data_IF_881673748490
#
_entry.id   IF_881673748490
#
_cell.length_a   1.000
_cell.length_b   1.000
_cell.length_c   1.000
_cell.angle_alpha   90.00
_cell.angle_beta   90.00
_cell.angle_gamma   90.00
#
_symmetry.space_group_name_H-M   'P 1'
#
loop_
_entity.id
_entity.type
_entity.pdbx_description
1 polymer ?
#
# COMPACT_ATOMS: atom_id res chain seq x y z
N UNK A 1 -15.16 7.25 -16.17
CA UNK A 1 -14.99 8.64 -15.02
C UNK A 1 -14.15 7.99 -13.77
N UNK A 2 -13.35 8.68 -13.25
CA UNK A 2 -12.48 8.59 -12.30
C UNK A 2 -13.68 8.89 -11.25
N UNK A 3 -13.73 8.37 -10.03
CA UNK A 3 -14.50 8.31 -8.50
C UNK A 3 -13.47 9.38 -7.80
N UNK A 4 -14.41 9.96 -7.48
CA UNK A 4 -13.18 10.48 -6.09
C UNK A 4 -14.53 10.78 -4.66
N UNK A 5 -13.97 10.04 -3.49
CA UNK A 5 -15.06 10.13 -2.04
C UNK A 5 -14.00 10.99 -1.23
N UNK A 6 -15.15 11.77 -0.42
CA UNK A 6 -14.51 12.13 1.12
C UNK A 6 -15.28 12.35 1.94
N UNK A 7 -14.73 11.45 2.76
CA UNK A 7 -16.40 11.77 4.45
C UNK A 7 -15.32 11.65 5.43
N UNK A 8 -15.82 12.28 6.44
CA UNK A 8 -15.14 12.48 7.33
C UNK A 8 -15.38 11.15 8.32
N UNK A 9 -14.27 11.20 9.43
CA UNK A 9 -14.32 9.82 10.66
C UNK A 9 -13.56 10.12 11.43
N UNK A 10 -14.11 10.91 13.05
CA UNK A 10 -13.41 11.11 14.08
C UNK A 10 -12.88 11.19 14.91
N UNK A 11 -13.01 9.48 14.94
CA UNK A 11 -12.05 8.72 15.37
C UNK A 11 -11.59 7.16 15.15
N UNK A 12 -10.66 6.16 15.06
CA UNK A 12 -10.73 5.03 14.59
C UNK A 12 -11.05 3.91 15.34
N UNK A 13 -12.20 4.34 16.37
CA UNK A 13 -13.31 3.69 16.73
C UNK A 13 -13.99 2.74 16.14
N UNK A 14 -14.10 1.52 16.09
CA UNK A 14 -14.40 -0.04 15.27
C UNK A 14 -15.78 0.94 14.51
N UNK A 15 -16.39 0.49 15.03
CA UNK A 15 -18.24 1.22 14.58
C UNK A 15 -18.11 2.60 14.08
N UNK A 16 -17.70 3.92 14.19
CA UNK A 16 -17.71 5.02 13.58
C UNK A 16 -16.54 4.90 12.35
N UNK A 17 -15.72 4.42 12.65
CA UNK A 17 -14.62 3.69 10.87
C UNK A 17 -14.92 2.92 9.87
N UNK A 18 -15.64 2.09 10.58
CA UNK A 18 -16.14 0.73 9.52
C UNK A 18 -17.30 1.51 8.70
N UNK A 19 -18.35 2.38 9.54
CA UNK A 19 -19.50 3.07 8.98
C UNK A 19 -18.96 4.03 7.95
N UNK A 20 -17.70 4.72 8.21
CA UNK A 20 -17.34 5.95 7.69
C UNK A 20 -16.29 5.21 6.51
N UNK A 21 -15.50 4.20 6.36
CA UNK A 21 -15.51 3.24 5.52
C UNK A 21 -16.35 3.17 3.80
N UNK A 22 -17.54 2.39 4.79
CA UNK A 22 -18.29 2.18 3.92
C UNK A 22 -19.05 3.24 3.07
N UNK A 23 -18.98 4.25 4.15
CA UNK A 23 -19.92 5.46 2.76
C UNK A 23 -18.47 6.07 1.81
N UNK A 24 -17.73 5.88 2.34
CA UNK A 24 -16.40 5.94 1.71
C UNK A 24 -16.23 5.58 -0.11
N UNK A 25 -16.60 3.96 0.29
CA UNK A 25 -16.07 3.12 -0.85
C UNK A 25 -17.84 3.29 -1.76
N UNK A 26 -18.76 3.41 -0.89
CA UNK A 26 -20.06 3.10 -2.07
C UNK A 26 -19.97 4.47 -2.78
N UNK A 27 -19.52 5.65 -2.10
CA UNK A 27 -19.27 6.77 -2.76
C UNK A 27 -18.86 6.45 -4.12
N UNK A 28 -17.86 6.16 -3.92
CA UNK A 28 -16.76 5.61 -5.55
C UNK A 28 -17.09 4.27 -6.18
N UNK A 29 -18.08 3.53 -5.64
CA UNK A 29 -18.91 2.41 -6.45
C UNK A 29 -18.45 1.19 -5.94
N UNK A 30 -18.02 1.14 -4.26
CA UNK A 30 -18.42 0.30 -3.67
C UNK A 30 -17.10 -0.92 -4.10
N UNK A 31 -17.13 -2.10 -3.73
CA UNK A 31 -16.55 -3.49 -3.80
C UNK A 31 -16.95 -4.72 -3.94
N UNK A 32 -17.82 -4.30 -5.36
CA UNK A 32 -18.44 -5.15 -6.45
C UNK A 32 -17.78 -5.92 -6.92
N UNK A 33 -16.64 -5.87 -7.45
CA UNK A 33 -15.39 -5.89 -8.08
C UNK A 33 -14.87 -7.34 -7.39
N UNK A 34 -15.27 -7.46 -6.01
CA UNK A 34 -14.16 -7.97 -5.56
C UNK A 34 -15.04 -9.87 -5.20
N UNK A 35 -14.20 -10.78 -6.06
CA UNK A 35 -15.22 -11.82 -6.13
C UNK A 35 -14.43 -13.14 -5.08
N UNK A 36 -14.94 -14.08 -4.40
CA UNK A 36 -14.22 -15.53 -4.00
C UNK A 36 -13.63 -15.65 -4.67
N UNK A 37 -12.07 -16.04 -3.72
CA UNK A 37 -10.88 -16.64 -4.12
C UNK A 37 -9.94 -15.61 -4.72
N UNK A 38 -10.57 -14.27 -4.93
CA UNK A 38 -9.45 -13.42 -5.36
C UNK A 38 -8.17 -13.16 -4.51
N UNK A 39 -7.10 -13.02 -4.75
CA UNK A 39 -5.94 -12.70 -4.08
C UNK A 39 -5.66 -11.14 -3.69
N UNK A 40 -6.52 -10.42 -2.71
CA UNK A 40 -6.03 -8.84 -2.87
C UNK A 40 -4.88 -8.50 -2.08
N UNK A 41 -3.84 -7.64 -2.81
CA UNK A 41 -2.90 -6.95 -2.06
C UNK A 41 -3.07 -5.58 -1.21
N UNK A 42 -3.51 -5.12 -0.37
CA UNK A 42 -3.15 -4.12 0.30
C UNK A 42 -1.62 -3.38 0.91
N UNK A 43 -1.46 -2.12 -0.22
CA UNK A 43 -0.27 -1.85 -0.09
C UNK A 43 -0.26 -0.36 1.00
N UNK A 44 0.02 -0.80 1.91
CA UNK A 44 0.08 0.27 3.23
C UNK A 44 1.18 0.84 3.03
N UNK A 45 1.42 2.35 4.36
CA UNK A 45 2.42 2.78 4.26
C UNK A 45 2.96 2.00 5.58
N UNK A 46 4.44 1.87 5.29
CA UNK A 46 4.94 0.66 6.40
C UNK A 46 6.87 1.53 6.68
N UNK A 47 7.04 2.98 6.48
CA UNK A 47 8.21 3.38 6.31
C UNK A 47 9.38 2.82 7.41
N UNK A 48 8.78 2.78 8.48
CA UNK A 48 9.38 2.52 9.72
C UNK A 48 8.54 1.23 10.81
N UNK A 49 8.88 0.50 12.04
CA UNK A 49 8.25 0.38 13.06
C UNK A 49 7.60 1.74 14.08
N UNK A 50 6.96 2.15 13.88
CA UNK A 50 6.40 3.22 14.75
C UNK A 50 4.69 3.25 15.28
N UNK A 51 4.98 3.53 16.41
CA UNK A 51 3.36 4.13 16.81
C UNK A 51 2.32 4.61 15.75
N UNK A 52 1.31 4.02 15.90
CA UNK A 52 0.03 4.19 14.86
C UNK A 52 -0.25 5.80 15.07
N UNK A 53 -0.13 6.08 16.46
CA UNK A 53 -0.48 7.62 16.41
C UNK A 53 0.82 9.16 16.42
N UNK A 54 1.93 7.99 15.61
CA UNK A 54 2.84 9.27 14.87
C UNK A 54 2.16 9.54 13.34
N UNK A 55 1.32 8.46 13.15
CA UNK A 55 1.60 8.78 11.82
C UNK A 55 2.18 8.49 10.42
N UNK A 56 2.94 7.50 11.00
CA UNK A 56 4.38 7.23 10.32
C UNK A 56 3.98 5.64 9.26
N UNK A 57 3.23 4.98 9.96
CA UNK A 57 1.89 4.04 9.43
C UNK A 57 0.85 4.10 9.27
N UNK A 58 0.21 3.75 8.09
CA UNK A 58 -1.54 3.29 8.19
C UNK A 58 -1.98 3.45 8.99
N UNK A 59 -2.89 3.74 9.88
CA UNK A 59 -3.56 3.35 10.73
C UNK A 59 -3.87 1.83 10.71
N UNK A 60 -3.15 0.82 11.55
CA UNK A 60 -3.71 -0.67 11.70
C UNK A 60 -5.23 -1.18 11.68
N UNK A 61 -6.09 0.33 12.57
CA UNK A 61 -7.88 -0.18 12.67
C UNK A 61 -7.72 0.08 10.96
N UNK A 62 -7.82 1.02 9.84
CA UNK A 62 -8.18 1.30 8.89
C UNK A 62 -7.95 -0.13 8.07
N UNK A 63 -6.77 -0.49 8.06
CA UNK A 63 -6.18 -1.86 7.86
C UNK A 63 -7.37 -3.09 7.81
N UNK A 64 -7.65 -2.90 9.23
CA UNK A 64 -8.36 -4.07 9.74
C UNK A 64 -9.77 -3.93 8.87
N UNK A 65 -10.58 -3.01 9.15
CA UNK A 65 -11.66 -2.91 8.48
C UNK A 65 -11.66 -3.00 6.93
N UNK A 66 -10.90 -2.35 6.41
CA UNK A 66 -10.61 -2.36 4.99
C UNK A 66 -10.63 -3.76 4.82
N UNK A 67 -9.49 -4.91 5.26
CA UNK A 67 -9.54 -5.97 4.92
C UNK A 67 -10.66 -6.91 5.51
N UNK A 68 -11.29 -6.61 6.96
CA UNK A 68 -12.55 -7.63 7.17
C UNK A 68 -13.50 -7.24 5.71
N UNK A 69 -13.82 -5.91 5.03
CA UNK A 69 -15.00 -5.88 3.95
C UNK A 69 -13.99 -6.40 3.09
N UNK A 70 -12.97 -6.91 2.30
CA UNK A 70 -12.91 -7.98 1.32
C UNK A 70 -13.17 -8.90 1.61
N UNK A 71 -12.29 -9.59 3.20
CA UNK A 71 -12.43 -11.09 3.65
C UNK A 71 -13.91 -11.64 3.22
N UNK A 72 -14.81 -10.61 3.88
CA UNK A 72 -16.49 -11.21 4.24
C UNK A 72 -17.29 -11.57 2.50
N UNK A 73 -16.16 -11.00 1.78
CA UNK A 73 -16.32 -11.34 0.62
C UNK A 73 -16.09 -12.59 0.01
N UNK A 74 -15.21 -12.93 0.36
CA UNK A 74 -14.74 -14.20 0.01
C UNK A 74 -13.10 -14.24 -0.64
N UNK A 75 -12.38 -12.86 -0.79
CA UNK A 75 -11.06 -12.57 -0.89
C UNK A 75 -10.05 -12.93 0.02
N UNK A 76 -9.04 -13.56 -0.02
CA UNK A 76 -7.75 -13.65 0.14
C UNK A 76 -6.69 -12.44 0.14
N UNK A 77 -6.70 -12.18 2.03
CA UNK A 77 -6.29 -10.08 1.32
C UNK A 77 -4.67 -10.62 2.34
N UNK A 78 -3.74 -10.24 1.56
CA UNK A 78 -2.36 -9.91 1.91
C UNK A 78 -2.07 -8.04 2.48
N UNK A 79 -1.58 -7.81 4.25
CA UNK A 79 -1.26 -6.51 3.71
C UNK A 79 0.57 -6.47 4.04
N UNK A 80 0.61 -5.18 3.02
CA UNK A 80 1.99 -4.75 3.23
C UNK A 80 3.18 -3.74 3.03
N UNK A 81 3.68 -3.74 2.89
CA UNK A 81 4.87 -2.71 2.16
C UNK A 81 6.10 -3.26 2.18
N UNK A 82 7.35 -2.69 1.52
CA UNK A 82 8.66 -3.06 1.69
C UNK A 82 8.90 -1.71 2.59
N UNK A 83 9.52 -1.66 3.32
CA UNK A 83 9.72 -0.19 4.67
C UNK A 83 11.50 -0.08 4.22
N UNK A 84 12.13 1.34 4.82
CA UNK A 84 13.29 1.20 4.65
C UNK A 84 14.10 0.05 5.22
N UNK A 85 15.48 -0.04 4.73
CA UNK A 85 16.30 -0.80 5.51
C UNK A 85 16.43 -1.92 4.70
N UNK A 86 16.68 -2.90 5.07
CA UNK A 86 16.49 -4.98 4.56
C UNK A 86 15.28 -5.19 4.14
N UNK A 87 15.29 -6.01 3.92
CA UNK A 87 13.66 -6.30 3.23
C UNK A 87 13.70 -7.28 3.57
N UNK A 88 13.76 -8.03 4.79
CA UNK A 88 13.50 -9.90 5.31
C UNK A 88 12.26 -10.29 6.41
N UNK A 89 12.34 -10.94 6.64
CA UNK A 89 11.04 -11.50 7.22
C UNK A 89 11.19 -11.41 8.73
N UNK A 90 12.74 -10.89 9.25
CA UNK A 90 13.17 -10.31 10.36
C UNK A 90 12.42 -9.13 11.01
N UNK A 91 13.03 -8.45 9.57
CA UNK A 91 12.79 -6.94 9.93
C UNK A 91 11.37 -6.66 9.91
N UNK A 92 10.59 -7.23 8.52
CA UNK A 92 9.05 -6.99 8.58
C UNK A 92 8.02 -7.52 10.16
N UNK A 93 8.89 -8.32 10.30
CA UNK A 93 7.43 -9.34 11.72
C UNK A 93 7.96 -8.08 12.78
N UNK A 94 9.54 -7.64 13.07
CA UNK A 94 9.45 -6.50 14.03
C UNK A 94 8.64 -5.47 13.67
N UNK A 95 9.25 -4.56 12.47
CA UNK A 95 8.30 -3.63 12.14
C UNK A 95 6.61 -3.46 12.48
N UNK A 96 6.18 -4.79 11.81
CA UNK A 96 4.74 -5.26 11.98
C UNK A 96 4.41 -5.15 13.72
N UNK A 97 5.03 -5.42 14.43
CA UNK A 97 4.58 -5.44 15.84
C UNK A 97 4.89 -4.25 16.42
N UNK A 98 5.70 -3.67 16.17
CA UNK A 98 6.13 -2.15 16.43
C UNK A 98 5.02 -1.36 16.04
N UNK A 99 4.30 -1.20 15.12
CA UNK A 99 3.30 -1.00 14.38
C UNK A 99 1.71 -1.37 14.66
N UNK A 100 1.85 -2.16 15.41
CA UNK A 100 0.51 -3.03 15.74
C UNK A 100 -0.39 -3.27 15.02
N UNK A 101 0.40 -3.63 13.27
CA UNK A 101 -0.11 -4.31 12.17
C UNK A 101 -0.76 -5.34 12.51
N UNK A 102 0.04 -6.49 13.34
CA UNK A 102 -0.49 -7.64 13.57
C UNK A 102 -2.26 -7.29 14.09
N UNK A 103 -2.93 -6.57 14.42
CA UNK A 103 -4.54 -6.24 14.40
C UNK A 103 -5.25 -6.64 13.11
N UNK A 104 -4.68 -6.67 11.58
CA UNK A 104 -5.41 -7.18 10.65
C UNK A 104 -5.58 -8.26 10.25
N UNK A 105 -4.82 -9.46 11.00
CA UNK A 105 -5.13 -11.05 11.47
C UNK A 105 -6.19 -11.27 11.64
N UNK A 106 -6.56 -10.42 12.60
CA UNK A 106 -8.04 -10.40 13.26
C UNK A 106 -9.28 -10.23 12.49
N UNK A 107 -9.47 -9.92 11.31
CA UNK A 107 -9.70 -9.00 10.79
C UNK A 107 -9.72 -10.02 9.25
N UNK A 108 -9.04 -11.30 9.23
CA UNK A 108 -8.87 -12.58 8.63
C UNK A 108 -7.96 -12.06 7.17
N UNK A 109 -7.28 -10.80 7.49
CA UNK A 109 -6.10 -10.94 6.23
C UNK A 109 -4.79 -11.74 7.38
N UNK A 110 -4.15 -11.61 6.34
CA UNK A 110 -1.97 -11.76 6.19
C UNK A 110 -1.46 -10.79 6.74
N UNK A 111 -0.33 -10.46 7.09
CA UNK A 111 0.87 -9.92 6.76
C UNK A 111 1.50 -10.41 5.83
N UNK A 112 2.00 -9.35 4.53
CA UNK A 112 2.87 -9.84 3.85
C UNK A 112 4.44 -10.09 4.83
N UNK A 113 4.81 -11.50 4.26
CA UNK A 113 6.41 -12.30 4.64
C UNK A 113 6.92 -12.41 3.37
N UNK A 114 6.33 -12.25 2.52
CA UNK A 114 7.21 -12.79 1.05
C UNK A 114 8.53 -11.43 1.03
N UNK A 115 9.62 -11.83 0.84
CA UNK A 115 10.75 -11.28 0.40
C UNK A 115 10.82 -11.40 -0.66
N UNK A 116 10.73 -12.13 -1.99
CA UNK A 116 10.76 -12.22 -2.73
C UNK A 116 10.74 -10.86 -4.06
N UNK A 117 11.92 -11.00 -5.45
CA UNK A 117 11.84 -9.82 -5.95
C UNK A 117 11.77 -10.49 -7.16
N UNK A 118 10.43 -9.90 -8.14
CA UNK A 118 10.85 -9.78 -9.35
C UNK A 118 11.43 -8.64 -10.69
N UNK A 119 12.05 -9.45 -11.13
CA UNK A 119 12.20 -8.51 -12.79
C UNK A 119 11.23 -8.11 -13.43
N UNK A 120 10.84 -7.13 -13.77
CA UNK A 120 9.66 -6.83 -14.75
C UNK A 120 10.18 -5.89 -15.99
N UNK A 121 9.62 -5.90 -17.22
CA UNK A 121 9.90 -5.03 -18.48
C UNK A 121 8.48 -4.25 -18.22
N UNK A 122 8.80 -3.42 -18.22
CA UNK A 122 7.73 -2.57 -18.73
C UNK A 122 7.64 -1.42 -19.81
N UNK A 123 8.05 -1.92 -20.92
CA UNK A 123 8.21 -1.17 -22.72
C UNK A 123 7.15 0.33 -22.27
N UNK A 124 5.94 0.42 -21.98
CA UNK A 124 5.40 1.53 -22.16
C UNK A 124 5.89 2.95 -21.06
N UNK A 125 6.93 1.77 -20.06
CA UNK A 125 7.13 3.19 -18.70
C UNK A 125 7.95 4.35 -19.90
N UNK A 126 7.67 5.55 -19.11
CA UNK A 126 8.16 6.53 -19.49
C UNK A 126 9.96 7.02 -19.32
N UNK A 127 10.16 7.03 -18.08
CA UNK A 127 11.21 6.66 -17.18
C UNK A 127 11.54 5.45 -17.02
N UNK A 128 10.93 4.66 -16.24
CA UNK A 128 11.23 3.18 -15.83
C UNK A 128 10.64 1.91 -16.94
N UNK A 129 11.51 1.64 -17.36
CA UNK A 129 11.45 0.55 -18.66
C UNK A 129 11.45 -0.67 -18.16
N UNK A 130 12.71 -0.74 -16.96
CA UNK A 130 12.56 -2.03 -16.36
C UNK A 130 12.87 -1.93 -14.80
N UNK A 131 11.84 -2.81 -14.08
CA UNK A 131 11.67 -2.68 -12.43
C UNK A 131 12.41 -3.97 -11.94
N UNK A 132 12.64 -3.70 -10.66
CA UNK A 132 12.94 -5.06 -9.56
C UNK A 132 11.68 -4.49 -8.60
N UNK A 133 11.06 -5.52 -8.28
CA UNK A 133 10.03 -5.07 -7.53
C UNK A 133 9.43 -6.21 -6.66
N UNK A 134 8.84 -6.02 -5.68
CA UNK A 134 8.22 -7.23 -4.50
C UNK A 134 7.28 -8.43 -4.83
N UNK A 135 7.57 -9.99 -5.23
CA UNK A 135 6.79 -10.46 -6.06
C UNK A 135 5.43 -10.51 -5.04
N UNK A 136 5.22 -10.30 -4.22
CA UNK A 136 3.63 -10.43 -3.32
C UNK A 136 3.00 -9.33 -3.89
N UNK A 137 3.46 -8.62 -4.36
CA UNK A 137 2.45 -7.32 -5.09
C UNK A 137 2.21 -7.79 -7.04
N UNK A 138 3.13 -8.56 -7.58
CA UNK A 138 2.98 -8.87 -8.88
C UNK A 138 1.98 -10.12 -8.80
N UNK A 139 2.23 -10.90 -7.55
CA UNK A 139 1.39 -12.36 -7.40
C UNK A 139 -0.64 -11.97 -7.19
N UNK A 140 -0.34 -10.56 -6.62
CA UNK A 140 -2.00 -10.61 -6.32
C UNK A 140 -2.94 -10.38 -7.89
N UNK A 141 -4.19 -10.85 -7.78
CA UNK A 141 -5.59 -10.31 -8.68
C UNK A 141 -5.32 -9.03 -8.56
N UNK A 142 -5.51 -8.22 -7.14
CA UNK A 142 -5.72 -6.88 -7.64
C UNK A 142 -5.11 -6.01 -6.48
N UNK A 143 -4.73 -5.19 -6.75
CA UNK A 143 -3.73 -3.92 -5.94
C UNK A 143 -4.55 -2.88 -5.02
N UNK A 144 -4.63 -2.47 -3.74
CA UNK A 144 -5.43 -1.49 -2.74
C UNK A 144 -4.13 -0.83 -2.61
N UNK A 145 -3.89 0.23 -2.93
CA UNK A 145 -2.72 1.37 -2.69
C UNK A 145 -4.00 2.02 -1.05
N UNK A 146 -3.52 1.66 0.12
CA UNK A 146 -4.13 2.32 1.20
C UNK A 146 -2.94 3.40 1.90
N UNK A 147 -2.78 4.61 1.66
CA UNK A 147 -2.08 5.63 2.59
C UNK A 147 -2.10 6.31 3.56
N UNK A 148 -1.58 7.01 4.44
CA UNK A 148 -1.80 8.47 4.82
C UNK A 148 -1.06 9.31 4.41
N UNK A 149 -1.76 10.56 4.55
CA UNK A 149 -1.42 11.56 3.62
C UNK A 149 0.15 11.92 4.20
N UNK A 150 1.18 12.13 4.30
CA UNK A 150 2.70 12.54 4.54
C UNK A 150 3.66 13.94 3.87
N UNK A 151 3.81 14.69 4.89
CA UNK A 151 5.58 15.24 4.34
C UNK A 151 6.57 14.45 3.58
N UNK A 152 7.38 15.14 2.28
CA UNK A 152 8.58 14.69 1.97
C UNK A 152 8.80 14.81 0.58
N UNK A 153 10.70 15.11 2.05
CA UNK A 153 11.86 16.22 1.44
C UNK A 153 12.08 16.66 0.02
N UNK A 154 11.94 15.38 -0.77
CA UNK A 154 12.15 15.46 -2.71
C UNK A 154 10.99 15.93 -3.06
N UNK A 155 9.81 15.76 -2.78
CA UNK A 155 8.71 15.71 -3.50
C UNK A 155 7.50 16.75 -3.09
N UNK A 156 7.69 17.40 -2.15
CA UNK A 156 6.62 18.13 -0.64
C UNK A 156 5.95 17.09 0.09
N UNK A 157 4.97 16.29 -0.40
CA UNK A 157 4.03 15.60 -0.07
C UNK A 157 4.08 14.13 -0.51
N UNK A 158 3.64 13.17 0.04
CA UNK A 158 3.87 11.65 -0.86
C UNK A 158 2.65 11.41 -1.51
N UNK A 159 1.15 12.09 -0.48
CA UNK A 159 0.59 11.36 -1.53
C UNK A 159 0.08 10.11 -1.57
N UNK A 160 -0.94 9.47 -2.22
CA UNK A 160 -1.27 8.22 -2.82
C UNK A 160 -0.09 7.58 -3.96
N UNK A 161 0.27 8.43 -4.47
CA UNK A 161 1.07 8.50 -5.80
C UNK A 161 2.79 7.82 -5.06
N UNK A 162 2.72 8.52 -4.01
CA UNK A 162 4.11 8.11 -3.73
C UNK A 162 4.49 7.01 -2.88
N UNK A 163 2.95 6.18 -2.42
CA UNK A 163 2.71 4.81 -1.89
C UNK A 163 3.05 3.49 -2.51
N UNK A 164 3.20 3.73 -3.66
CA UNK A 164 3.52 2.33 -4.79
C UNK A 164 5.23 2.44 -4.91
N UNK A 165 5.97 3.41 -4.14
CA UNK A 165 7.19 3.45 -4.40
C UNK A 165 7.65 2.15 -3.21
N UNK A 166 6.99 1.70 -2.10
CA UNK A 166 7.02 0.47 -1.47
C UNK A 166 7.29 -0.69 -2.26
N UNK A 167 6.61 -0.65 -3.37
CA UNK A 167 6.97 -1.74 -4.16
C UNK A 167 8.52 -2.00 -4.53
N UNK A 168 9.57 -1.11 -4.31
CA UNK A 168 10.73 -1.58 -4.19
C UNK A 168 11.55 -2.15 -3.28
N UNK A 169 11.91 -2.87 -3.57
CA UNK A 169 12.67 -3.33 -2.23
C UNK A 169 13.74 -2.55 -1.55
N UNK A 170 13.07 -2.84 -0.18
CA UNK A 170 14.16 -2.65 1.08
C UNK A 170 15.16 -1.41 0.41
N UNK A 171 16.52 -1.68 0.72
CA UNK A 171 17.51 -1.05 0.15
C UNK A 171 17.78 -0.72 -1.65
N UNK A 172 17.14 -0.90 -2.20
CA UNK A 172 16.88 -0.50 -3.03
C UNK A 172 16.49 1.16 -3.46
N UNK A 173 15.33 1.33 -2.81
CA UNK A 173 14.87 2.71 -2.54
C UNK A 173 15.86 3.87 -2.29
N UNK A 174 17.22 3.84 -2.02
CA UNK A 174 18.40 4.39 -1.99
C UNK A 174 19.02 5.24 -3.33
N UNK A 175 19.17 3.67 -3.99
CA UNK A 175 19.39 3.73 -5.28
C UNK A 175 18.45 4.01 -6.51
N UNK A 176 17.79 4.42 -6.25
CA UNK A 176 16.58 5.21 -6.97
C UNK A 176 16.23 6.47 -6.88
N UNK A 177 16.56 7.15 -5.18
CA UNK A 177 16.96 8.23 -5.67
C UNK A 177 18.19 8.53 -6.27
N UNK A 178 18.96 7.80 -6.44
CA UNK A 178 20.41 8.08 -6.52
C UNK A 178 20.61 8.37 -7.88
N UNK A 179 19.72 7.61 -8.53
CA UNK A 179 19.81 7.21 -10.11
C UNK A 179 18.62 8.47 -10.50
N UNK A 180 17.39 8.75 -9.74
CA UNK A 180 16.59 10.01 -10.86
C UNK A 180 16.91 11.38 -9.89
N UNK A 181 18.02 11.97 -9.58
CA UNK A 181 18.32 13.04 -8.53
C UNK A 181 17.30 14.11 -8.74
N UNK A 182 16.90 14.26 -9.87
CA UNK A 182 16.28 15.75 -10.61
C UNK A 182 15.03 14.79 -9.97
N UNK A 183 14.15 16.12 -9.53
CA UNK A 183 12.48 15.49 -8.43
C UNK A 183 11.30 15.31 -10.05
N UNK A 184 11.45 15.93 -10.91
CA UNK A 184 10.53 15.45 -12.09
C UNK A 184 10.82 14.07 -12.69
N UNK A 185 12.34 13.62 -12.61
CA UNK A 185 12.37 12.43 -13.40
C UNK A 185 11.75 11.21 -12.18
N UNK A 186 11.96 11.76 -10.85
CA UNK A 186 11.57 10.64 -9.80
C UNK A 186 10.05 10.83 -9.63
N UNK A 187 9.08 12.00 -9.86
CA UNK A 187 8.18 12.04 -10.22
C UNK A 187 7.33 11.02 -11.01
N UNK A 188 7.99 11.09 -12.46
CA UNK A 188 7.61 10.50 -13.35
C UNK A 188 7.91 9.03 -13.37
N UNK A 189 8.99 8.17 -12.31
CA UNK A 189 9.27 7.44 -12.21
C UNK A 189 7.70 6.63 -11.31
N UNK A 190 7.87 7.54 -10.44
CA UNK A 190 6.53 6.88 -9.54
C UNK A 190 5.50 7.11 -10.02
N UNK A 191 5.38 7.47 -11.38
CA UNK A 191 4.11 7.25 -12.25
C UNK A 191 4.20 6.24 -13.11
N UNK A 192 5.36 6.02 -13.26
CA UNK A 192 5.23 4.73 -13.98
C UNK A 192 5.59 3.07 -13.22
N UNK A 193 5.13 3.76 -11.60
CA UNK A 193 4.87 2.27 -10.89
C UNK A 193 3.79 2.34 -10.85
N UNK A 194 2.92 3.51 -10.76
CA UNK A 194 1.22 3.41 -10.25
C UNK A 194 0.88 3.02 -11.86
N UNK A 195 1.30 2.84 -12.64
CA UNK A 195 1.15 2.67 -14.37
C UNK A 195 1.52 1.29 -14.52
N UNK A 196 2.13 0.68 -14.10
CA UNK A 196 2.61 -0.37 -13.77
C UNK A 196 1.68 -1.65 -13.39
N UNK A 197 1.45 -1.45 -11.80
CA UNK A 197 1.11 -2.02 -10.71
C UNK A 197 -0.25 -1.80 -10.65
N UNK A 198 -0.81 -0.37 -11.20
CA UNK A 198 -2.73 -0.37 -11.39
C UNK A 198 -3.35 -0.46 -10.46
N UNK A 199 -3.27 0.24 -9.18
CA UNK A 199 -4.00 -0.23 -7.77
C UNK A 199 -5.56 0.55 -8.56
N UNK A 200 -6.35 -0.88 -7.84
CA UNK A 200 -7.36 -1.03 -8.66
C UNK A 200 -8.51 0.30 -7.80
N UNK A 201 -7.97 0.63 -6.67
CA UNK A 201 -8.34 1.73 -5.42
C UNK A 201 -6.88 1.97 -4.76
N UNK A 202 -7.16 3.79 -4.64
CA UNK A 202 -6.20 4.63 -4.06
C UNK A 202 -6.86 5.86 -2.66
#
# INVERSE_FOLDING_TARGET
MKKLGIIACGSYEDTELTQSLERLLGSIGGLDWVEPGMHIAIKTNLLSGSDPKRAVVTHPAVLAALSRLLTVRGASVTVGDSPGGPFTEGHLKRIYRQSAMEQVEQAGARLNLDVGQRDAAFPGGKVLRQLTCTSWLTDADAVISCCKLKTHGMMGMSANVKNLFGAIPGTMKPEYHFRFPDPKDFARMIVDLDEYFKPRLT
#
